data_IF_290429800391
#
_entry.id   IF_290429800391
#
_cell.length_a   1.000
_cell.length_b   1.000
_cell.length_c   1.000
_cell.angle_alpha   90.00
_cell.angle_beta   90.00
_cell.angle_gamma   90.00
#
_symmetry.space_group_name_H-M   'P 1'
#
loop_
_entity.id
_entity.type
_entity.pdbx_description
1 polymer ?
#
# COMPACT_ATOMS: atom_id res chain seq x y z
N UNK A 1 9.53 -16.37 -5.58
CA UNK A 1 9.21 -15.49 -5.41
C UNK A 1 9.72 -14.51 -4.59
N UNK A 2 10.41 -13.39 -5.02
CA UNK A 2 11.36 -12.17 -3.73
C UNK A 2 10.37 -11.06 -3.82
N UNK A 3 9.89 -11.04 -2.84
CA UNK A 3 9.25 -9.99 -1.84
C UNK A 3 10.13 -8.74 -0.94
N UNK A 4 10.10 -7.57 -0.92
CA UNK A 4 11.20 -6.97 -0.42
C UNK A 4 9.92 -5.54 0.28
N UNK A 5 10.03 -5.51 1.82
CA UNK A 5 9.58 -4.63 2.49
C UNK A 5 10.86 -3.70 2.80
N UNK A 6 10.59 -2.35 2.48
CA UNK A 6 11.68 -1.20 2.67
C UNK A 6 10.65 0.18 3.44
N UNK A 7 11.83 0.79 4.19
CA UNK A 7 11.96 2.01 4.43
C UNK A 7 11.60 2.92 3.61
N UNK A 8 10.84 4.41 3.74
CA UNK A 8 10.75 4.99 2.93
C UNK A 8 12.43 5.88 2.38
N UNK A 9 13.47 5.73 3.31
CA UNK A 9 14.88 6.06 2.36
C UNK A 9 14.98 7.82 2.19
N UNK A 10 13.93 8.49 2.79
CA UNK A 10 14.02 9.78 2.57
C UNK A 10 13.66 10.31 1.24
N UNK A 11 12.77 9.32 0.58
CA UNK A 11 12.77 9.30 -1.18
C UNK A 11 14.27 9.39 -1.83
N UNK A 12 15.38 9.22 -1.18
CA UNK A 12 17.11 9.18 -1.79
C UNK A 12 16.88 8.25 -2.99
N UNK A 13 17.06 8.72 -4.27
CA UNK A 13 17.30 7.91 -5.40
C UNK A 13 18.52 6.85 -5.46
N UNK A 14 19.75 7.21 -5.25
CA UNK A 14 20.41 6.07 -4.71
C UNK A 14 20.02 5.20 -3.88
N UNK A 15 19.46 5.49 -2.88
CA UNK A 15 19.23 4.16 -1.74
C UNK A 15 17.89 3.03 -2.91
N UNK A 16 17.18 3.94 -3.66
CA UNK A 16 15.99 3.36 -3.96
C UNK A 16 16.71 2.08 -5.45
N UNK A 17 17.87 2.69 -5.92
CA UNK A 17 18.72 2.34 -6.92
C UNK A 17 19.31 1.31 -6.86
N UNK A 18 19.77 1.09 -5.64
CA UNK A 18 20.46 -0.35 -4.86
C UNK A 18 19.41 -1.27 -4.57
N UNK A 19 17.84 -1.01 -4.05
CA UNK A 19 16.99 -1.97 -3.80
C UNK A 19 16.69 -2.04 -5.37
N UNK A 20 16.09 -1.52 -6.34
CA UNK A 20 15.40 -2.14 -7.63
C UNK A 20 17.15 -3.27 -8.31
N UNK A 21 17.88 -2.46 -7.80
CA UNK A 21 19.04 -3.29 -8.64
C UNK A 21 18.91 -4.75 -8.35
N UNK A 22 18.49 -5.42 -7.18
CA UNK A 22 18.45 -6.64 -6.36
C UNK A 22 17.24 -7.11 -7.30
N UNK A 23 16.21 -6.80 -8.45
CA UNK A 23 15.58 -7.39 -9.32
C UNK A 23 14.05 -7.74 -8.21
N UNK A 24 13.74 -7.74 -7.23
CA UNK A 24 12.43 -8.14 -6.70
C UNK A 24 11.41 -7.84 -7.21
N UNK A 25 10.79 -9.53 -7.31
CA UNK A 25 9.21 -9.31 -8.10
C UNK A 25 8.11 -8.41 -7.63
N UNK A 26 8.54 -7.92 -6.09
CA UNK A 26 7.50 -7.01 -5.69
C UNK A 26 8.11 -6.21 -4.66
N UNK A 27 8.60 -5.08 -4.72
CA UNK A 27 8.77 -3.93 -4.13
C UNK A 27 7.78 -3.20 -2.64
N UNK A 28 7.47 -3.86 -1.72
CA UNK A 28 6.71 -3.00 -0.46
C UNK A 28 7.03 -1.73 0.47
N UNK A 29 6.45 -1.00 -0.09
CA UNK A 29 6.46 0.23 1.50
C UNK A 29 4.82 0.47 1.97
N UNK A 30 4.54 0.52 2.90
CA UNK A 30 3.55 0.97 2.99
C UNK A 30 3.18 2.29 3.64
N UNK A 31 2.32 2.98 3.44
CA UNK A 31 1.65 4.46 3.60
C UNK A 31 0.88 4.34 4.47
N UNK A 32 0.72 3.26 6.20
CA UNK A 32 0.14 3.04 6.50
C UNK A 32 -1.24 3.82 7.19
N UNK A 33 -1.25 4.65 6.89
CA UNK A 33 -2.54 5.73 6.79
C UNK A 33 -3.25 6.98 6.11
N UNK A 34 -4.24 7.47 6.56
CA UNK A 34 -4.24 9.01 5.39
C UNK A 34 -3.41 9.91 5.73
N UNK A 35 -3.36 11.18 5.13
CA UNK A 35 -2.31 11.80 5.14
C UNK A 35 -2.70 12.99 6.44
N UNK A 36 -3.80 13.28 6.40
CA UNK A 36 -4.02 14.06 7.62
C UNK A 36 -3.80 13.03 9.40
N UNK A 37 -3.44 11.72 9.36
CA UNK A 37 -3.59 11.40 10.01
C UNK A 37 -1.81 10.79 10.51
N UNK A 38 -1.27 10.89 9.25
CA UNK A 38 0.10 10.37 9.52
C UNK A 38 0.99 10.78 10.23
N UNK A 39 0.94 12.27 10.39
CA UNK A 39 1.93 13.03 11.82
C UNK A 39 1.62 11.84 13.07
N UNK A 40 0.31 11.92 13.60
CA UNK A 40 -0.06 11.26 14.87
C UNK A 40 0.17 9.44 15.12
N UNK A 41 0.18 8.75 13.53
CA UNK A 41 0.42 7.55 14.00
C UNK A 41 1.83 7.23 13.54
N UNK A 42 2.91 8.29 12.75
CA UNK A 42 4.00 7.83 12.05
C UNK A 42 5.15 9.09 13.03
N UNK A 43 5.67 8.52 13.74
CA UNK A 43 6.06 9.11 14.11
C UNK A 43 7.32 10.10 13.55
N UNK A 44 8.10 9.45 12.32
CA UNK A 44 9.27 9.96 11.70
C UNK A 44 9.13 9.92 9.81
N UNK A 45 7.55 9.31 9.15
CA UNK A 45 7.97 9.02 7.81
C UNK A 45 6.33 10.59 7.35
N UNK A 46 6.62 10.91 6.44
CA UNK A 46 6.18 11.77 6.01
C UNK A 46 4.77 10.81 4.82
N UNK A 47 3.82 11.37 4.68
CA UNK A 47 2.91 11.02 3.49
C UNK A 47 3.63 11.23 2.09
N UNK A 48 3.79 12.53 1.90
CA UNK A 48 4.64 12.83 0.25
C UNK A 48 6.03 12.18 0.46
N UNK A 49 6.38 11.86 1.40
CA UNK A 49 8.00 11.30 1.00
C UNK A 49 7.53 9.43 0.73
N UNK A 50 6.73 9.10 1.42
CA UNK A 50 6.33 7.78 0.94
C UNK A 50 5.61 7.60 -0.12
N UNK A 51 4.81 8.49 -0.77
CA UNK A 51 4.58 8.46 -2.12
C UNK A 51 5.59 8.97 -3.23
N UNK A 52 6.44 9.54 -2.92
CA UNK A 52 7.58 9.57 -3.64
C UNK A 52 8.57 8.84 -3.73
N UNK A 53 8.90 8.04 -2.74
CA UNK A 53 9.17 6.70 -2.95
C UNK A 53 8.62 5.71 -3.36
N UNK A 54 7.21 5.58 -3.38
CA UNK A 54 6.61 4.50 -4.51
C UNK A 54 7.05 4.77 -6.07
N UNK A 55 6.36 5.89 -6.47
CA UNK A 55 6.70 6.45 -7.45
C UNK A 55 7.75 6.18 -8.18
N UNK A 56 9.40 6.54 -7.05
CA UNK A 56 10.55 6.49 -8.21
C UNK A 56 10.59 5.33 -8.12
N UNK A 57 10.37 4.03 -7.06
CA UNK A 57 10.64 2.77 -7.80
C UNK A 57 9.71 2.08 -8.66
N UNK A 58 8.33 2.68 -9.03
CA UNK A 58 7.47 2.68 -10.07
C UNK A 58 8.39 2.52 -11.55
N UNK A 59 8.71 3.70 -11.37
CA UNK A 59 9.26 4.31 -12.70
C UNK A 59 10.58 3.20 -12.78
N UNK A 60 11.54 2.76 -12.08
CA UNK A 60 12.62 1.75 -12.12
C UNK A 60 11.69 0.56 -12.73
N UNK A 61 10.47 0.21 -12.87
CA UNK A 61 9.94 -0.75 -13.36
C UNK A 61 9.55 -1.70 -12.30
N UNK A 62 9.77 -1.18 -10.65
CA UNK A 62 9.28 -2.26 -9.72
C UNK A 62 7.75 -2.70 -9.68
N UNK A 63 7.07 -3.64 -9.24
CA UNK A 63 5.78 -3.93 -9.15
C UNK A 63 5.94 -3.60 -7.41
N UNK A 64 4.91 -2.23 -7.58
CA UNK A 64 5.01 -1.82 -6.15
C UNK A 64 3.76 -2.32 -5.23
N UNK A 65 4.30 -2.11 -3.97
CA UNK A 65 2.49 -2.66 -3.28
C UNK A 65 3.14 -1.28 -1.98
N UNK A 66 1.59 -1.05 -1.45
CA UNK A 66 1.35 -0.43 -0.01
C UNK A 66 0.06 -0.68 0.13
N UNK A 67 0.27 -0.89 1.88
CA UNK A 67 -0.87 -1.13 2.90
C UNK A 67 -1.51 0.47 3.68
N UNK A 68 -2.02 -0.16 3.68
CA UNK A 68 -3.32 0.79 4.38
C UNK A 68 -3.72 0.49 5.75
N UNK A 69 -4.00 0.78 7.26
CA UNK A 69 -4.47 0.57 7.84
C UNK A 69 -5.83 1.53 8.40
N UNK A 70 -7.19 1.03 8.96
CA UNK A 70 -8.18 1.25 8.93
C UNK A 70 -8.97 1.49 10.03
N UNK A 71 -9.64 2.14 10.70
CA UNK A 71 -10.00 2.22 12.13
C UNK A 71 -9.45 3.37 12.90
N UNK A 72 -8.33 4.11 11.83
CA UNK A 72 -8.28 5.32 13.03
C UNK A 72 -8.73 6.50 13.21
N UNK A 73 -10.23 6.70 12.51
CA UNK A 73 -10.75 7.74 12.32
C UNK A 73 -10.39 8.77 11.15
N UNK A 74 -10.19 7.90 10.00
CA UNK A 74 -10.04 8.29 8.29
C UNK A 74 -11.82 8.37 8.36
N UNK A 75 -12.06 9.01 7.33
CA UNK A 75 -13.10 9.01 6.79
C UNK A 75 -13.21 8.09 5.20
N UNK A 76 -14.08 8.13 4.93
CA UNK A 76 -14.30 6.83 3.23
C UNK A 76 -13.97 8.16 2.15
N UNK A 77 -13.55 9.28 1.88
CA UNK A 77 -13.28 9.88 1.36
C UNK A 77 -11.78 10.09 1.06
N UNK A 78 -11.18 10.09 2.39
CA UNK A 78 -9.47 10.08 2.82
C UNK A 78 -9.17 8.97 2.38
N UNK A 79 -10.03 7.72 2.63
CA UNK A 79 -9.17 6.50 2.03
C UNK A 79 -9.60 6.46 0.73
N UNK A 80 -10.30 6.93 -0.22
CA UNK A 80 -10.11 6.87 -1.53
C UNK A 80 -9.61 8.26 -2.10
N UNK A 81 -8.69 9.28 -1.58
CA UNK A 81 -8.02 9.55 -2.15
C UNK A 81 -6.57 9.39 -1.82
N UNK A 82 -6.54 8.54 -0.37
CA UNK A 82 -5.25 7.59 -0.63
C UNK A 82 -5.15 6.65 -1.52
N UNK A 83 -5.74 5.87 -1.39
CA UNK A 83 -5.82 5.37 -2.95
C UNK A 83 -5.70 5.27 -4.53
N UNK A 84 -5.89 6.99 -4.98
CA UNK A 84 -6.09 7.79 -5.55
C UNK A 84 -4.50 7.95 -5.81
N UNK A 85 -4.01 8.20 -4.73
CA UNK A 85 -2.73 9.03 -4.87
C UNK A 85 -1.88 7.76 -4.64
N UNK A 86 -1.74 6.71 -4.39
CA UNK A 86 -1.27 5.57 -4.63
C UNK A 86 -0.73 5.13 -6.13
N UNK A 87 -2.25 4.91 -6.50
CA UNK A 87 -2.74 4.52 -7.99
C UNK A 87 -1.61 5.80 -8.88
N UNK A 88 -1.85 6.92 -8.47
CA UNK A 88 -0.89 7.91 -9.45
C UNK A 88 0.66 7.73 -9.11
N UNK A 89 0.76 7.48 -7.92
CA UNK A 89 1.87 7.30 -7.33
C UNK A 89 3.01 5.78 -8.63
N UNK A 90 1.90 4.92 -9.18
CA UNK A 90 2.23 3.67 -10.08
C UNK A 90 2.11 2.50 -9.23
N UNK A 91 1.42 2.62 -7.73
CA UNK A 91 1.32 1.53 -7.00
C UNK A 91 0.16 0.51 -7.40
N UNK A 92 0.71 -0.80 -7.80
CA UNK A 92 -0.12 -1.67 -8.14
C UNK A 92 -0.31 -2.67 -7.33
N UNK A 93 -0.51 -2.90 -6.40
CA UNK A 93 -1.25 -3.76 -5.09
C UNK A 93 -1.28 -2.94 -4.23
N UNK A 94 -2.47 -3.53 -3.60
CA UNK A 94 -2.97 -2.93 -2.62
C UNK A 94 -3.27 -3.62 -1.48
N UNK A 95 -2.72 -3.43 0.62
CA UNK A 95 -3.66 -4.33 1.15
C UNK A 95 -4.52 -3.22 2.24
N UNK A 96 -5.57 -3.60 2.49
CA UNK A 96 -6.35 -2.78 3.92
C UNK A 96 -6.78 -3.85 4.82
N UNK A 97 -6.26 -3.34 5.98
CA UNK A 97 -6.52 -4.24 6.91
C UNK A 97 -7.08 -3.54 8.11
N UNK A 98 -7.68 -4.12 9.33
CA UNK A 98 -7.79 -3.18 10.84
C UNK A 98 -6.71 -2.78 11.50
N UNK A 99 -6.60 -1.73 11.88
CA UNK A 99 -5.69 -1.36 12.53
C UNK A 99 -5.95 -2.43 14.51
N UNK A 100 -5.01 -2.40 14.61
CA UNK A 100 -5.07 -2.99 16.22
C UNK A 100 -4.01 -2.36 16.61
N UNK A 101 -4.76 -1.57 18.05
CA UNK A 101 -3.86 -0.84 19.04
C UNK A 101 -2.63 -1.70 19.69
N UNK A 102 -1.64 -2.34 19.30
CA UNK A 102 -0.89 -2.60 19.49
C UNK A 102 -0.29 -2.83 21.68
N UNK A 103 -0.32 -1.10 21.98
CA UNK A 103 -0.24 -1.01 23.39
C UNK A 103 -1.13 0.08 23.56
N UNK A 104 -0.89 0.55 24.90
CA UNK A 104 -1.89 1.78 25.33
C UNK A 104 -1.27 3.18 25.09
N UNK A 105 0.23 2.85 24.27
CA UNK A 105 0.84 4.41 24.25
C UNK A 105 0.65 4.74 22.86
N UNK A 106 0.28 3.46 22.08
CA UNK A 106 0.09 3.75 20.88
C UNK A 106 -1.41 4.28 20.15
N UNK A 107 -1.55 4.90 19.35
CA UNK A 107 -2.73 5.40 18.71
C UNK A 107 -4.15 4.58 19.04
N UNK A 108 -5.31 5.40 19.66
CA UNK A 108 -6.49 4.71 19.75
C UNK A 108 -6.72 3.85 18.78
N UNK A 109 -7.53 2.83 18.56
CA UNK A 109 -7.91 2.85 17.93
C UNK A 109 -9.82 2.94 18.04
N UNK A 110 -10.37 3.92 16.38
CA UNK A 110 -11.30 4.91 16.44
C UNK A 110 -12.79 4.26 16.32
N UNK A 111 -12.51 3.05 15.08
CA UNK A 111 -14.01 2.29 14.82
C UNK A 111 -13.12 0.81 14.23
N UNK A 112 -13.77 -0.55 14.45
CA UNK A 112 -13.84 -1.37 13.72
C UNK A 112 -14.87 -1.39 13.00
N UNK A 113 -14.16 -1.54 11.70
CA UNK A 113 -14.35 -1.45 10.12
C UNK A 113 -15.27 -2.58 10.06
N UNK A 114 -16.22 -2.22 9.06
CA UNK A 114 -16.83 -4.11 9.17
C UNK A 114 -16.34 -4.65 7.53
N UNK A 115 -16.25 -6.14 7.44
CA UNK A 115 -15.97 -7.03 6.42
C UNK A 115 -16.82 -6.47 5.24
N UNK A 116 -17.76 -6.13 5.41
CA UNK A 116 -19.01 -5.29 3.81
C UNK A 116 -18.06 -4.00 3.55
N UNK A 117 -17.91 -3.14 4.64
CA UNK A 117 -17.18 -1.82 4.17
C UNK A 117 -15.60 -2.16 3.71
N UNK A 118 -14.98 -3.44 3.83
CA UNK A 118 -13.75 -3.62 3.38
C UNK A 118 -13.98 -4.26 2.03
N UNK A 119 -14.79 -4.73 1.75
CA UNK A 119 -15.47 -5.17 -0.07
C UNK A 119 -15.31 -4.04 -0.23
N UNK A 120 -16.26 -3.25 0.16
CA UNK A 120 -16.60 -2.11 -0.88
C UNK A 120 -15.41 -1.09 -1.28
N UNK A 121 -14.41 -1.19 -0.01
CA UNK A 121 -13.28 -0.41 -0.60
C UNK A 121 -12.51 -1.33 -1.61
N UNK A 122 -12.48 -2.32 -1.54
CA UNK A 122 -11.60 -3.46 -2.49
C UNK A 122 -12.23 -3.13 -4.02
N UNK A 123 -13.46 -3.33 -3.96
CA UNK A 123 -14.09 -3.01 -5.06
C UNK A 123 -13.73 -1.92 -5.67
N UNK A 124 -13.57 -0.88 -5.22
CA UNK A 124 -13.06 0.86 -5.79
C UNK A 124 -11.44 0.69 -5.87
N UNK A 125 -10.91 0.05 -4.91
CA UNK A 125 -9.80 0.06 -5.60
C UNK A 125 -9.23 -0.99 -6.72
N UNK A 126 -10.21 -1.84 -7.13
CA UNK A 126 -9.95 -2.39 -8.49
C UNK A 126 -10.48 -1.73 -9.46
N UNK A 127 -11.66 -0.74 -9.29
CA UNK A 127 -11.87 0.08 -10.22
C UNK A 127 -11.33 1.20 -10.95
N UNK A 128 -9.97 1.35 -9.93
CA UNK A 128 -9.27 2.71 -10.03
C UNK A 128 -8.06 1.87 -10.67
N UNK A 129 -7.48 0.79 -11.25
CA UNK A 129 -7.33 0.28 -11.32
C UNK A 129 -5.87 -0.44 -10.85
N UNK A 130 -6.06 -0.84 -9.58
CA UNK A 130 -5.06 -1.91 -9.27
C UNK A 130 -5.03 -3.02 -9.84
N UNK A 131 -4.10 -3.83 -9.55
CA UNK A 131 -4.08 -5.39 -10.43
C UNK A 131 -4.44 -5.83 -8.76
N UNK A 132 -4.27 -5.78 -8.04
CA UNK A 132 -5.01 -6.76 -6.82
C UNK A 132 -5.10 -5.84 -5.52
N UNK A 133 -6.22 -6.22 -4.64
CA UNK A 133 -6.27 -5.47 -3.63
C UNK A 133 -6.84 -6.57 -2.71
N UNK A 134 -6.22 -6.73 -1.30
CA UNK A 134 -6.66 -7.67 -0.21
C UNK A 134 -7.11 -6.58 0.39
N UNK A 135 -8.50 -6.79 0.76
CA UNK A 135 -9.12 -6.07 1.61
C UNK A 135 -9.67 -6.40 2.95
N UNK A 136 -9.48 -6.57 3.80
CA UNK A 136 -10.63 -7.45 4.99
C UNK A 136 -9.95 -7.60 6.22
N UNK A 137 -10.65 -7.20 7.41
CA UNK A 137 -9.93 -6.81 9.19
C UNK A 137 -8.95 -7.91 9.18
N UNK A 138 -8.35 -9.22 8.94
CA UNK A 138 -7.66 -9.39 8.98
C UNK A 138 -5.91 -9.85 8.05
N UNK A 139 -6.36 -8.62 7.49
CA UNK A 139 -5.23 -8.53 6.15
C UNK A 139 -4.22 -7.97 7.20
N UNK A 140 -3.14 -8.22 6.89
CA UNK A 140 -1.71 -7.93 6.70
C UNK A 140 -1.05 -7.51 5.44
N UNK A 141 0.10 -7.00 5.53
CA UNK A 141 1.02 -5.83 4.72
C UNK A 141 2.11 -7.17 3.88
N UNK A 142 1.86 -8.11 3.74
CA UNK A 142 2.82 -9.75 3.78
C UNK A 142 1.38 -10.88 3.21
N UNK A 143 0.45 -10.23 3.22
CA UNK A 143 -0.59 -10.98 3.26
C UNK A 143 -1.17 -11.50 1.30
N UNK A 144 -1.07 -12.76 1.03
CA UNK A 144 -1.07 -13.40 0.05
C UNK A 144 -0.12 -12.65 -1.24
N UNK A 145 1.15 -12.65 -0.97
CA UNK A 145 1.72 -11.91 -1.36
C UNK A 145 1.82 -12.41 -2.80
N UNK A 146 1.82 -14.45 -3.12
CA UNK A 146 1.79 -15.01 -4.22
C UNK A 146 0.78 -14.91 -5.34
N UNK A 147 -0.32 -14.70 -4.46
CA UNK A 147 -1.97 -14.20 -5.11
C UNK A 147 -1.62 -12.79 -6.48
N UNK A 148 -1.57 -11.97 -5.34
CA UNK A 148 -0.46 -10.57 -6.02
C UNK A 148 0.24 -10.79 -7.26
N UNK A 149 1.40 -12.01 -6.97
CA UNK A 149 2.01 -11.72 -8.45
C UNK A 149 1.50 -12.68 -9.42
N UNK A 150 0.99 -13.18 -8.82
CA UNK A 150 -0.21 -14.29 -10.26
C UNK A 150 -0.75 -12.65 -11.11
N UNK A 151 -1.59 -12.21 -10.30
CA UNK A 151 -2.05 -11.11 -10.75
C UNK A 151 -1.42 -10.24 -11.77
N UNK A 152 -0.11 -9.52 -11.48
CA UNK A 152 0.42 -8.90 -12.29
C UNK A 152 1.01 -9.75 -13.76
N UNK A 153 1.37 -10.68 -13.35
CA UNK A 153 1.62 -11.89 -14.53
C UNK A 153 1.09 -12.32 -15.75
N UNK A 154 -0.39 -11.95 -15.10
CA UNK A 154 -1.65 -12.68 -16.04
C UNK A 154 -1.73 -11.35 -16.88
N UNK A 155 -1.53 -9.96 -17.06
CA UNK A 155 -1.90 -8.79 -17.30
C UNK A 155 -1.21 -8.64 -18.77
N UNK A 156 0.43 -9.13 -18.12
CA UNK A 156 1.65 -9.22 -19.28
C UNK A 156 1.24 -10.22 -19.98
N UNK A 157 0.30 -11.20 -19.75
CA UNK A 157 0.24 -12.26 -21.19
C UNK A 157 -0.76 -11.58 -21.72
N UNK A 158 -1.76 -10.96 -21.31
CA UNK A 158 -3.08 -10.12 -22.52
C UNK A 158 -2.53 -9.52 -23.16
N UNK A 159 -2.10 -8.72 -22.81
CA UNK A 159 -0.96 -7.49 -23.58
C UNK A 159 -0.10 -7.51 -24.97
N UNK A 160 0.19 -9.05 -25.32
CA UNK A 160 1.19 -9.17 -26.05
C UNK A 160 0.30 -9.84 -27.26
N UNK A 161 -0.79 -9.94 -27.49
CA UNK A 161 -1.56 -10.41 -28.44
C UNK A 161 -2.48 -8.95 -29.27
#
# INVERSE_FOLDING_TARGET
>A
MLFRSIPDFDARPELLDTVAAAKPDIIGHNIETVERLTPQVRSRARYATSLRTLELLARRGAATKSGLMLGLGESDDEVLQTLHDLRRAGVRIVTLGQYLRPTLEHYPVAEYITPEKFEAYRQQALAMGFDYCASAPMVRSSYRAQEALAAIKNEKSETRH
#
